data_IF_144599700020
#
_entry.id   IF_144599700020
#
_cell.length_a   1.000
_cell.length_b   1.000
_cell.length_c   1.000
_cell.angle_alpha   90.00
_cell.angle_beta   90.00
_cell.angle_gamma   90.00
#
_symmetry.space_group_name_H-M   'P 1'
#
loop_
_entity.id
_entity.type
_entity.pdbx_description
1 polymer ?
#
# COMPACT_ATOMS: atom_id res chain seq x y z
N UNK A 1 4.65 14.82 10.82
CA UNK A 1 5.31 14.13 9.83
C UNK A 1 6.27 12.94 9.56
N UNK A 2 7.20 12.85 10.38
CA UNK A 2 8.54 11.60 10.11
C UNK A 2 7.78 10.54 9.83
N UNK A 3 6.70 10.18 10.92
CA UNK A 3 6.02 8.74 10.50
C UNK A 3 4.89 8.50 9.65
N UNK A 4 4.28 9.86 8.91
CA UNK A 4 3.85 9.61 7.86
C UNK A 4 4.53 9.57 6.27
N UNK A 5 6.20 10.07 6.66
CA UNK A 5 6.79 9.78 5.89
C UNK A 5 7.32 8.44 5.32
N UNK A 6 7.50 8.23 6.32
CA UNK A 6 8.26 6.13 6.88
C UNK A 6 7.03 5.35 6.52
N UNK A 7 5.62 5.35 6.68
CA UNK A 7 4.60 4.65 6.12
C UNK A 7 4.20 4.92 4.41
N UNK A 8 4.75 5.98 4.36
CA UNK A 8 4.68 6.21 2.51
C UNK A 8 5.69 5.69 2.11
N UNK A 9 6.67 6.10 2.59
CA UNK A 9 7.99 4.82 1.64
C UNK A 9 8.08 3.41 1.70
N UNK A 10 7.41 3.13 3.11
CA UNK A 10 7.06 1.68 2.86
C UNK A 10 6.02 0.98 1.59
N UNK A 11 5.16 2.16 2.29
CA UNK A 11 4.04 1.71 0.81
C UNK A 11 4.64 1.47 -0.62
N UNK A 12 5.30 2.84 -0.78
CA UNK A 12 5.30 2.96 -2.02
C UNK A 12 6.67 1.92 -2.61
N UNK A 13 7.42 1.34 -1.55
CA UNK A 13 8.73 0.41 -1.96
C UNK A 13 7.79 -1.12 -2.12
N UNK A 14 6.91 -0.87 -1.43
CA UNK A 14 6.30 -2.51 -1.24
C UNK A 14 5.82 -2.94 -3.08
N UNK A 15 4.98 -1.60 -3.19
CA UNK A 15 4.23 -1.66 -4.55
C UNK A 15 5.40 -1.86 -5.73
N UNK A 16 6.71 -0.69 -5.95
CA UNK A 16 7.46 -1.06 -6.88
C UNK A 16 7.70 -2.73 -6.90
N UNK A 17 7.82 -2.87 -5.91
CA UNK A 17 9.11 -4.27 -5.72
C UNK A 17 7.76 -5.46 -5.98
N UNK A 18 6.60 -5.30 -5.89
CA UNK A 18 5.41 -5.81 -6.25
C UNK A 18 5.47 -6.02 -8.17
N UNK A 19 6.11 -4.54 -8.83
CA UNK A 19 5.65 -4.04 -10.09
C UNK A 19 6.78 -4.85 -10.66
N UNK A 20 8.46 -4.07 -10.09
CA UNK A 20 9.30 -4.75 -10.58
C UNK A 20 10.39 -6.45 -10.63
N UNK A 21 9.98 -6.62 -9.30
CA UNK A 21 10.42 -7.56 -9.26
C UNK A 21 9.71 -8.53 -9.01
N UNK A 22 8.14 -9.28 -8.97
CA UNK A 22 7.36 -9.92 -8.78
C UNK A 22 6.79 -10.12 -9.92
N UNK A 23 6.39 -9.08 -10.85
CA UNK A 23 5.90 -8.14 -12.26
C UNK A 23 3.99 -9.47 -11.92
N UNK A 24 3.62 -9.28 -10.46
CA UNK A 24 2.65 -10.11 -10.24
C UNK A 24 1.74 -8.86 -9.86
N UNK A 25 0.19 -8.43 -10.06
CA UNK A 25 -0.47 -8.25 -9.60
C UNK A 25 -1.70 -8.91 -8.03
N UNK A 26 -1.08 -8.83 -7.21
CA UNK A 26 -1.60 -9.31 -5.71
C UNK A 26 -2.97 -8.32 -4.79
N UNK A 27 -2.51 -7.13 -5.75
CA UNK A 27 -3.72 -6.21 -5.33
C UNK A 27 -5.03 -6.41 -5.95
N UNK A 28 -5.10 -6.80 -7.21
CA UNK A 28 -6.48 -6.88 -7.82
C UNK A 28 -6.41 -5.49 -8.95
N UNK A 29 -5.36 -4.61 -9.69
CA UNK A 29 -5.60 -3.89 -10.36
C UNK A 29 -6.07 -4.09 -11.20
N UNK A 30 -5.59 -5.01 -12.05
CA UNK A 30 -6.51 -6.09 -13.22
C UNK A 30 -7.86 -5.85 -13.19
N UNK A 31 -8.10 -6.64 -12.18
CA UNK A 31 -9.69 -6.93 -11.86
C UNK A 31 -10.30 -5.26 -11.98
N UNK A 32 -9.97 -4.29 -11.15
CA UNK A 32 -10.75 -2.80 -11.38
C UNK A 32 -10.37 -2.21 -12.59
N UNK A 33 -9.47 -2.40 -13.41
CA UNK A 33 -8.75 -2.06 -14.74
C UNK A 33 -10.39 -2.61 -15.70
N UNK A 34 -10.41 -4.06 -15.39
CA UNK A 34 -11.43 -4.64 -16.53
C UNK A 34 -12.81 -4.21 -15.50
N UNK A 35 -13.31 -3.83 -14.81
CA UNK A 35 -14.38 -3.58 -14.50
C UNK A 35 -14.81 -1.83 -14.39
N UNK A 36 -13.70 -1.12 -15.23
CA UNK A 36 -13.83 -0.12 -15.45
C UNK A 36 -14.28 0.40 -17.07
N UNK A 37 -13.03 -0.67 -17.76
CA UNK A 37 -12.25 -0.50 -19.12
C UNK A 37 -12.82 -2.23 -19.65
N UNK A 38 -13.78 -2.43 -20.01
CA UNK A 38 -13.83 -3.76 -20.37
C UNK A 38 -13.40 -3.89 -21.93
N UNK A 39 -13.73 -3.20 -22.91
CA UNK A 39 -13.16 -3.50 -24.20
C UNK A 39 -11.90 -3.39 -24.42
N UNK A 40 -11.05 -2.17 -23.46
CA UNK A 40 -9.81 -2.42 -23.23
C UNK A 40 -9.07 -3.30 -22.69
N UNK A 41 -9.79 -3.97 -21.60
CA UNK A 41 -8.88 -5.38 -20.90
C UNK A 41 -9.11 -6.23 -21.94
N UNK A 42 -9.89 -6.57 -22.68
CA UNK A 42 -9.68 -7.64 -24.14
C UNK A 42 -8.47 -7.52 -24.95
N UNK A 43 -8.00 -6.29 -24.82
CA UNK A 43 -7.17 -5.78 -25.78
C UNK A 43 -6.09 -6.46 -24.85
N UNK A 44 -5.53 -6.41 -23.50
CA UNK A 44 -4.43 -6.13 -22.79
C UNK A 44 -4.14 -7.45 -22.16
N UNK A 45 -5.33 -7.66 -21.74
CA UNK A 45 -5.65 -9.34 -20.04
C UNK A 45 -4.32 -10.29 -20.74
N UNK A 46 -3.94 -10.57 -21.79
CA UNK A 46 -2.49 -11.65 -22.27
C UNK A 46 -1.40 -10.97 -21.84
N UNK A 47 -1.37 -9.40 -21.70
CA UNK A 47 0.00 -8.76 -21.28
C UNK A 47 0.19 -8.20 -20.20
N UNK A 48 -1.35 -8.13 -19.36
CA UNK A 48 -1.33 -7.56 -18.52
C UNK A 48 -0.31 -7.37 -17.30
N UNK A 49 0.32 -8.18 -17.05
CA UNK A 49 1.86 -8.57 -15.97
C UNK A 49 2.81 -7.62 -16.67
N UNK A 50 2.96 -7.80 -17.99
CA UNK A 50 3.83 -6.72 -18.77
C UNK A 50 3.60 -5.11 -18.72
N UNK A 51 2.08 -5.28 -18.84
CA UNK A 51 1.81 -3.28 -18.95
C UNK A 51 1.98 -3.50 -17.53
N UNK A 52 1.41 -3.92 -16.46
CA UNK A 52 1.38 -3.49 -15.18
C UNK A 52 2.67 -3.51 -14.43
N UNK A 53 3.81 -3.84 -14.92
CA UNK A 53 5.01 -3.93 -14.46
C UNK A 53 5.33 -2.71 -14.69
N UNK A 54 5.28 -1.71 -16.14
CA UNK A 54 5.22 -0.47 -16.29
C UNK A 54 4.39 0.50 -16.51
N UNK A 55 3.56 0.43 -15.90
CA UNK A 55 2.78 1.29 -15.72
C UNK A 55 2.94 2.37 -14.04
N UNK A 56 2.93 3.73 -14.68
CA UNK A 56 2.87 4.53 -13.27
C UNK A 56 1.70 4.42 -12.33
N UNK A 57 2.07 4.16 -10.87
CA UNK A 57 1.25 4.26 -10.37
C UNK A 57 1.81 5.58 -9.47
N UNK A 58 0.52 6.27 -9.17
CA UNK A 58 0.61 7.28 -7.90
C UNK A 58 -0.45 6.53 -7.25
N UNK A 59 0.73 6.92 -5.71
CA UNK A 59 0.40 6.13 -4.31
C UNK A 59 -0.21 7.56 -3.77
N UNK A 60 -1.35 8.03 -2.89
CA UNK A 60 -2.18 8.65 -2.18
C UNK A 60 -2.23 8.32 -0.81
N UNK A 61 -1.31 8.80 0.27
CA UNK A 61 -1.52 8.19 1.02
C UNK A 61 -2.34 9.42 2.30
N UNK A 62 -3.31 9.55 3.06
CA UNK A 62 -3.96 10.02 4.08
C UNK A 62 -3.62 9.55 5.25
N UNK A 63 -3.60 9.97 6.55
CA UNK A 63 -2.75 9.60 7.92
C UNK A 63 -3.08 9.99 8.77
N UNK A 64 -4.33 9.70 9.56
CA UNK A 64 -4.97 9.96 10.52
C UNK A 64 -4.63 9.93 11.60
N UNK A 65 -3.48 10.30 12.97
CA UNK A 65 -3.17 10.34 13.98
C UNK A 65 -4.35 9.93 15.03
N UNK A 66 -5.31 9.35 15.65
CA UNK A 66 -6.46 9.65 16.03
C UNK A 66 -5.82 10.01 17.71
N UNK A 67 -4.82 8.82 18.36
CA UNK A 67 -4.39 8.40 19.65
C UNK A 67 -3.10 7.92 19.63
N UNK A 68 -2.09 9.15 20.21
CA UNK A 68 -0.62 8.37 20.16
C UNK A 68 -0.59 7.60 21.54
N UNK A 69 -0.17 6.79 22.05
CA UNK A 69 -0.37 5.84 23.17
C UNK A 69 1.14 5.64 23.81
N UNK A 70 0.95 7.45 24.24
CA UNK A 70 2.86 7.24 25.13
C UNK A 70 2.16 7.00 26.48
N UNK A 71 2.83 5.84 27.16
CA UNK A 71 3.28 5.30 28.23
C UNK A 71 4.07 6.14 28.83
N UNK A 72 4.15 7.02 29.10
CA UNK A 72 5.26 8.11 29.53
C UNK A 72 5.31 7.63 31.70
N UNK A 73 4.65 7.21 32.10
CA UNK A 73 4.03 6.97 33.38
C UNK A 73 4.56 5.18 33.38
N UNK A 74 5.33 4.71 33.85
CA UNK A 74 5.90 2.91 34.19
C UNK A 74 4.50 3.03 35.33
N UNK A 75 3.42 1.53 35.13
CA UNK A 75 2.93 0.73 35.93
C UNK A 75 3.72 0.45 36.67
N UNK A 76 3.76 1.32 37.75
CA UNK A 76 4.18 1.19 39.32
C UNK A 76 3.13 0.52 39.78
N UNK A 77 2.64 -0.57 39.88
CA UNK A 77 1.70 -1.25 40.67
C UNK A 77 2.20 -1.08 42.32
N UNK A 78 1.75 -0.68 42.94
CA UNK A 78 1.57 0.02 44.76
C UNK A 78 1.02 -1.47 45.20
N UNK A 79 2.20 -2.34 45.30
CA UNK A 79 1.39 -3.16 46.12
C UNK A 79 0.84 -2.68 47.42
N UNK A 80 -0.72 -3.40 47.68
CA UNK A 80 -1.37 -2.71 48.63
C UNK A 80 -0.67 -3.30 49.67
N UNK A 81 0.19 -3.10 51.05
CA UNK A 81 0.22 -4.03 52.25
C UNK A 81 0.03 -5.13 52.61
#
# INVERSE_FOLDING_TARGET
EACSKVVEKGIRDVVVKMQKEFKLDKFGYGAFFHRKYPQEWKKIEKDWDQIFSKAELQVEIEIDIIRTGLINTPIIRRKSR
#
